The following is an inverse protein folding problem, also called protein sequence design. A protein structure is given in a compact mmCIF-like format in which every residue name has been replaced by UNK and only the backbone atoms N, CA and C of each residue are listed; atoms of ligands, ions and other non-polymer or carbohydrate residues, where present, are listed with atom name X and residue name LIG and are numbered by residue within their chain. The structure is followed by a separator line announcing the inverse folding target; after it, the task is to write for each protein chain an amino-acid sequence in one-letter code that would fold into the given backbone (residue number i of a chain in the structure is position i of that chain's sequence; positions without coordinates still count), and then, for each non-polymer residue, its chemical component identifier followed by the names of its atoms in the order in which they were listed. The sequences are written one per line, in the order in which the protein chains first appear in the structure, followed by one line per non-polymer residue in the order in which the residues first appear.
data_IF_973378507998
#
_entry.id   IF_973378507998
#
_cell.length_a   1.000
_cell.length_b   1.000
_cell.length_c   1.000
_cell.angle_alpha   90.00
_cell.angle_beta   90.00
_cell.angle_gamma   90.00
#
_symmetry.space_group_name_H-M   'P 1'
#
loop_
_entity.id
_entity.type
_entity.pdbx_description
1 polymer ?
#
# COMPACT_ATOMS: atom_id res chain seq x y z
N UNK A 1 -7.59 11.78 2.27
CA UNK A 1 -8.54 10.68 2.35
C UNK A 1 -9.46 9.63 2.53
N UNK A 2 -8.65 8.66 2.02
CA UNK A 2 -9.40 7.35 3.07
C UNK A 2 -9.05 6.71 3.96
N UNK A 3 -7.95 7.14 4.55
CA UNK A 3 -7.51 7.00 6.32
C UNK A 3 -8.57 7.77 7.03
N UNK A 4 -8.31 9.00 6.96
CA UNK A 4 -8.61 10.33 7.61
C UNK A 4 -9.89 10.94 7.27
N UNK A 5 -10.53 10.89 6.08
CA UNK A 5 -11.36 11.68 5.69
C UNK A 5 -11.16 12.48 5.16
N UNK A 6 -10.02 13.27 5.18
CA UNK A 6 -9.65 14.64 4.87
C UNK A 6 -7.93 14.30 4.39
N UNK A 7 -8.03 15.05 2.93
CA UNK A 7 -6.99 15.12 1.94
C UNK A 7 -5.72 16.04 2.56
N UNK A 8 -5.90 17.32 3.85
CA UNK A 8 -4.66 17.99 3.93
C UNK A 8 -3.75 17.14 5.07
N UNK A 9 -4.12 15.60 5.82
CA UNK A 9 -3.59 15.02 6.42
C UNK A 9 -2.65 13.89 5.99
N UNK A 10 -2.12 13.95 4.82
CA UNK A 10 -1.26 13.44 4.41
C UNK A 10 0.11 12.98 4.40
N UNK A 11 0.54 14.44 5.37
CA UNK A 11 1.98 14.49 6.27
C UNK A 11 1.44 13.52 7.29
N UNK A 12 0.40 13.18 8.50
CA UNK A 12 -0.16 12.11 9.28
C UNK A 12 -0.34 10.93 8.98
N UNK A 13 -0.13 10.29 7.49
CA UNK A 13 -0.22 9.27 6.73
C UNK A 13 0.82 8.93 6.56
N UNK A 14 2.11 9.85 6.03
CA UNK A 14 3.36 9.97 6.29
C UNK A 14 4.48 9.43 7.23
N UNK A 15 3.82 10.15 8.78
CA UNK A 15 4.08 9.56 9.79
C UNK A 15 3.81 8.50 10.57
N UNK A 16 2.49 7.85 10.67
CA UNK A 16 2.48 6.79 10.70
C UNK A 16 3.25 5.90 9.56
N UNK A 17 3.16 5.50 8.55
CA UNK A 17 3.79 5.24 8.01
C UNK A 17 5.06 4.72 7.97
N UNK A 18 5.92 5.85 8.23
CA UNK A 18 7.04 6.22 8.85
C UNK A 18 7.74 5.41 9.86
N UNK A 19 6.40 5.53 10.84
CA UNK A 19 6.86 4.89 11.97
C UNK A 19 6.23 3.01 12.38
N UNK A 20 5.61 2.31 10.92
CA UNK A 20 5.71 1.39 10.43
C UNK A 20 6.61 0.55 10.51
N UNK A 21 7.19 1.47 9.29
CA UNK A 21 8.89 1.11 8.77
C UNK A 21 9.84 0.70 9.89
N UNK A 22 9.96 2.27 10.45
CA UNK A 22 10.91 1.65 12.07
C UNK A 22 11.04 0.77 12.06
N UNK A 23 9.52 0.58 12.87
CA UNK A 23 8.88 -0.86 13.75
C UNK A 23 9.82 -2.22 12.92
N UNK A 24 9.36 -2.32 11.49
CA UNK A 24 9.57 -3.71 11.05
C UNK A 24 10.87 -3.17 9.31
N UNK A 25 11.16 -2.99 10.42
CA UNK A 25 12.59 -2.18 9.14
C UNK A 25 13.70 -3.66 8.89
N UNK A 26 13.48 -4.38 9.63
CA UNK A 26 14.12 -5.78 8.72
C UNK A 26 12.87 -6.51 8.16
N UNK A 27 11.78 -6.38 8.35
CA UNK A 27 11.05 -7.18 7.25
C UNK A 27 10.89 -6.35 6.10
N UNK A 28 10.87 -5.07 6.19
CA UNK A 28 10.67 -4.29 4.58
C UNK A 28 12.53 -4.18 4.11
N UNK A 29 13.07 -4.18 4.90
CA UNK A 29 15.08 -4.24 4.25
C UNK A 29 15.36 -5.84 4.07
N UNK A 30 15.37 -6.88 4.83
CA UNK A 30 16.05 -7.69 4.72
C UNK A 30 15.54 -9.14 4.46
N UNK A 31 13.90 -8.88 4.12
CA UNK A 31 13.01 -9.88 4.13
C UNK A 31 12.57 -9.34 2.56
N UNK A 32 11.90 -8.13 2.57
CA UNK A 32 11.09 -7.77 1.09
C UNK A 32 12.32 -7.08 0.18
N UNK A 33 13.96 -6.80 0.84
CA UNK A 33 14.73 -6.32 -0.11
C UNK A 33 14.40 -4.97 -0.58
N UNK A 34 13.70 -4.28 0.42
CA UNK A 34 13.19 -2.83 -0.04
C UNK A 34 14.37 -1.64 0.29
N UNK A 35 14.60 -0.85 -0.50
CA UNK A 35 15.60 0.76 -0.01
C UNK A 35 14.35 1.20 0.93
N UNK A 36 14.66 0.60 2.31
CA UNK A 36 14.31 1.86 3.49
C UNK A 36 14.95 3.09 3.35
N UNK A 37 16.07 3.45 3.15
CA UNK A 37 16.52 4.92 3.10
C UNK A 37 15.97 5.45 2.30
N UNK A 38 15.72 5.30 0.99
CA UNK A 38 14.26 5.73 0.14
C UNK A 38 13.17 6.08 0.85
N UNK A 39 12.44 4.90 1.10
CA UNK A 39 11.56 5.20 1.92
C UNK A 39 11.08 6.01 2.66
N UNK A 40 12.72 6.02 4.16
CA UNK A 40 12.28 7.45 4.83
C UNK A 40 12.68 8.42 4.18
N UNK A 41 13.17 8.59 3.10
CA UNK A 41 13.22 9.97 2.19
C UNK A 41 12.14 10.16 2.07
N UNK A 42 11.36 9.12 1.15
CA UNK A 42 10.06 9.65 0.73
C UNK A 42 8.93 10.43 2.06
N UNK A 43 9.54 9.53 2.92
CA UNK A 43 7.97 9.87 4.15
C UNK A 43 8.54 10.67 4.94
N UNK A 44 9.41 11.23 4.81
CA UNK A 44 10.41 12.22 5.54
C UNK A 44 10.66 13.63 4.52
N UNK A 45 9.65 13.53 3.57
CA UNK A 45 9.77 15.37 2.77
C UNK A 45 8.30 15.42 2.78
N UNK A 46 8.00 16.10 3.57
CA UNK A 46 6.74 17.48 3.90
C UNK A 46 6.75 18.84 2.79
N UNK A 47 7.64 18.98 1.73
CA UNK A 47 7.32 20.22 1.22
C UNK A 47 6.12 20.17 0.11
N UNK A 48 5.63 21.11 -0.10
CA UNK A 48 5.02 21.30 -1.16
C UNK A 48 5.52 20.85 -2.53
N UNK A 49 5.56 20.40 -3.35
CA UNK A 49 6.54 20.63 -4.32
C UNK A 49 7.41 19.55 -4.73
N UNK A 50 7.68 18.63 -3.51
CA UNK A 50 8.97 17.97 -3.61
C UNK A 50 9.89 17.19 -4.81
N UNK A 51 10.74 16.66 -5.22
CA UNK A 51 11.16 16.59 -6.37
C UNK A 51 10.63 15.07 -6.74
N UNK A 52 10.16 14.52 -7.77
CA UNK A 52 10.06 12.92 -7.95
C UNK A 52 10.68 12.17 -7.49
N UNK A 53 11.62 12.04 -6.77
CA UNK A 53 12.23 11.05 -6.04
C UNK A 53 11.25 11.23 -4.74
N UNK A 54 10.98 11.82 -4.07
CA UNK A 54 10.03 11.92 -3.12
C UNK A 54 8.92 11.39 -3.34
N UNK A 55 8.06 11.08 -4.65
CA UNK A 55 7.00 10.64 -4.47
C UNK A 55 6.69 9.26 -4.28
N UNK A 56 5.37 8.96 -3.65
CA UNK A 56 5.09 7.71 -3.36
C UNK A 56 4.96 6.94 -4.87
N UNK A 57 5.39 5.56 -4.53
CA UNK A 57 5.52 4.92 -5.65
C UNK A 57 5.26 3.15 -5.11
N UNK A 58 5.06 2.44 -5.97
CA UNK A 58 4.34 1.08 -6.46
C UNK A 58 5.67 0.43 -6.28
N UNK A 59 5.87 -1.22 -6.00
CA UNK A 59 4.88 -1.49 -4.85
C UNK A 59 5.21 -1.11 -3.40
N UNK A 60 6.19 -0.81 -2.90
CA UNK A 60 6.91 -0.24 -1.58
C UNK A 60 5.71 0.69 -0.69
N UNK A 61 5.33 1.37 -0.99
CA UNK A 61 4.69 2.50 -0.51
C UNK A 61 3.29 2.22 -0.38
N UNK A 62 3.00 1.39 -1.40
CA UNK A 62 1.83 0.63 -1.22
C UNK A 62 1.34 -0.37 -0.44
N UNK A 63 2.49 -1.86 -0.39
CA UNK A 63 1.92 -2.54 0.56
C UNK A 63 3.11 -2.12 2.11
N UNK A 64 3.08 -1.00 2.45
CA UNK A 64 3.79 -0.18 3.62
C UNK A 64 2.38 0.54 4.25
N UNK A 65 1.79 1.32 3.24
CA UNK A 65 0.45 1.58 3.48
C UNK A 65 -0.55 0.54 3.99
N UNK A 66 -0.80 -0.52 3.55
CA UNK A 66 -1.31 -1.59 3.54
C UNK A 66 -1.11 -2.27 5.36
N UNK A 67 0.07 -2.65 5.42
CA UNK A 67 0.70 -2.50 6.90
C UNK A 67 0.30 -1.73 8.06
N UNK A 68 0.49 -0.71 7.30
CA UNK A 68 0.57 0.27 8.70
C UNK A 68 -1.14 0.60 8.70
N UNK A 69 -2.22 0.86 8.35
CA UNK A 69 -3.32 0.97 8.56
C UNK A 69 -4.36 -0.21 8.75
N UNK A 70 -3.65 -1.47 8.12
CA UNK A 70 -4.25 -2.33 8.41
C UNK A 70 -5.84 -2.78 7.31
N UNK A 71 -5.20 -2.10 6.11
CA UNK A 71 -6.03 -2.41 4.97
C UNK A 71 -5.98 -2.15 3.60
N UNK A 72 -6.52 -3.43 2.61
CA UNK A 72 -5.75 -3.71 1.49
C UNK A 72 -5.96 -2.69 0.80
N UNK A 73 -4.97 -2.83 -0.35
CA UNK A 73 -4.95 -1.73 -1.61
C UNK A 73 -5.07 -2.30 -2.74
N UNK A 74 -5.83 -1.76 -3.48
CA UNK A 74 -5.83 -2.24 -5.11
C UNK A 74 -5.16 -1.27 -5.86
N UNK A 75 -3.81 -1.37 -6.07
CA UNK A 75 -3.25 -0.27 -7.16
C UNK A 75 -3.50 -0.69 -8.54
N UNK A 76 -3.76 0.07 -9.51
CA UNK A 76 -4.26 0.05 -10.98
C UNK A 76 -3.56 1.12 -11.54
N UNK A 77 -2.79 0.76 -12.79
CA UNK A 77 -1.97 1.33 -13.57
C UNK A 77 -2.79 1.37 -14.79
N UNK A 78 -2.42 2.01 -15.52
CA UNK A 78 -2.79 2.05 -17.41
C UNK A 78 -2.31 0.71 -17.77
N UNK A 79 -1.56 -0.17 -17.54
CA UNK A 79 -0.93 -1.21 -17.73
C UNK A 79 -1.56 -2.15 -16.73
N UNK A 80 -2.81 -2.58 -17.08
CA UNK A 80 -3.13 -4.46 -16.32
C UNK A 80 -2.21 -4.93 -15.46
N UNK A 81 -1.18 -5.58 -16.31
CA UNK A 81 -0.26 -6.49 -15.73
C UNK A 81 0.66 -5.77 -14.56
N UNK A 82 0.67 -4.11 -14.80
CA UNK A 82 1.53 -3.28 -13.43
C UNK A 82 0.49 -3.34 -12.59
N UNK A 83 -0.73 -4.20 -12.33
CA UNK A 83 -1.89 -3.87 -11.60
C UNK A 83 -1.35 -4.21 -10.50
N UNK A 84 -1.88 -4.00 -9.10
CA UNK A 84 -1.05 -5.22 -8.12
C UNK A 84 -2.02 -4.63 -6.96
N UNK A 85 -2.54 -5.74 -6.34
CA UNK A 85 -3.56 -6.07 -5.05
C UNK A 85 -2.41 -6.29 -3.86
N UNK A 86 -2.85 -5.59 -2.51
CA UNK A 86 -1.40 -5.30 -1.50
C UNK A 86 -2.83 -6.09 -0.12
N UNK A 87 -2.01 -7.09 0.44
CA UNK A 87 -3.08 -7.17 1.60
C UNK A 87 -1.64 -6.59 2.83
N UNK A 88 -1.83 -6.77 3.80
CA UNK A 88 -1.37 -6.74 5.08
C UNK A 88 -0.91 -7.88 5.31
N UNK A 89 0.53 -8.04 6.10
CA UNK A 89 0.91 -9.17 6.44
C UNK A 89 0.64 -10.17 7.99
N UNK A 90 0.70 -8.96 8.39
CA UNK A 90 0.87 -9.38 10.57
C UNK A 90 -0.76 -9.70 10.94
N UNK A 91 -1.37 -8.84 10.37
CA UNK A 91 -2.73 -8.15 10.61
C UNK A 91 -3.97 -8.59 10.15
N UNK A 92 -4.65 -9.63 10.13
CA UNK A 92 -6.03 -9.90 9.32
C UNK A 92 -6.59 -8.24 9.10
N UNK A 93 -6.97 -8.11 8.09
CA UNK A 93 -7.64 -6.98 7.21
C UNK A 93 -9.27 -7.68 7.80
N UNK A 94 -10.26 -6.48 8.53
CA UNK A 94 -11.50 -7.08 9.09
C UNK A 94 -11.93 -7.48 8.04
N UNK A 95 -13.47 -8.54 7.84
CA UNK A 95 -13.62 -9.18 6.78
C UNK A 95 -14.56 -8.08 5.99
N UNK A 96 -14.58 -7.28 6.08
CA UNK A 96 -15.80 -6.26 5.36
C UNK A 96 -15.01 -5.27 5.16
N UNK A 97 -13.56 -4.71 5.29
CA UNK A 97 -12.61 -3.75 5.35
C UNK A 97 -12.38 -3.45 3.47
N UNK A 98 -13.46 -2.78 2.58
CA UNK A 98 -13.25 -2.79 1.56
C UNK A 98 -12.02 -2.08 0.96
N UNK A 99 -11.36 -2.71 -0.13
CA UNK A 99 -9.93 -2.04 -0.22
C UNK A 99 -10.06 -0.52 -0.82
N UNK A 100 -8.80 -0.05 -0.57
CA UNK A 100 -8.31 1.58 -0.70
C UNK A 100 -8.30 1.05 -2.18
N UNK A 101 -8.53 2.15 -3.50
CA UNK A 101 -8.15 1.62 -4.77
C UNK A 101 -8.02 3.27 -5.04
N UNK A 102 -6.34 2.70 -5.60
CA UNK A 102 -5.37 3.68 -6.35
C UNK A 102 -5.28 3.59 -7.69
N UNK A 103 -5.27 4.75 -8.77
CA UNK A 103 -5.23 4.71 -10.01
C UNK A 103 -3.99 5.56 -10.67
N UNK A 104 -2.95 4.50 -10.38
CA UNK A 104 -1.88 5.47 -11.46
C UNK A 104 -2.45 5.78 -12.81
N UNK A 105 -2.32 7.63 -13.20
CA UNK A 105 -2.64 7.69 -14.34
C UNK A 105 -1.50 8.89 -14.73
N UNK A 106 -0.74 8.17 -15.96
CA UNK A 106 0.51 8.69 -16.49
C UNK A 106 1.65 8.19 -15.26
N UNK A 107 2.83 8.56 -15.70
CA UNK A 107 3.70 8.26 -15.20
C UNK A 107 3.88 8.57 -13.29
N UNK A 108 3.36 9.59 -12.67
CA UNK A 108 3.45 10.39 -11.89
C UNK A 108 2.00 10.97 -11.27
N UNK A 109 1.14 10.32 -11.38
CA UNK A 109 0.15 11.09 -10.99
C UNK A 109 -0.79 9.57 -10.26
N UNK A 110 -1.17 9.66 -9.45
CA UNK A 110 -2.30 8.93 -7.98
C UNK A 110 -3.11 9.47 -7.63
N UNK A 111 -4.33 8.98 -8.36
CA UNK A 111 -5.48 9.50 -7.66
C UNK A 111 -6.69 8.32 -6.62
N UNK A 112 -7.20 8.60 -5.88
CA UNK A 112 -7.93 7.88 -4.87
C UNK A 112 -9.90 8.13 -5.71
N UNK A 113 -9.75 6.30 -5.88
CA UNK A 113 -10.89 6.05 -6.91
C UNK A 113 -12.44 5.60 -5.83
N UNK A 114 -12.89 6.15 -6.20
CA UNK A 114 -14.18 6.13 -5.24
C UNK A 114 -15.34 5.19 -6.32
N UNK A 115 -15.61 4.37 -5.80
CA UNK A 115 -16.85 3.41 -6.48
C UNK A 115 -18.17 3.71 -5.87
N UNK A 116 -18.54 3.78 -6.98
CA UNK A 116 -20.24 3.77 -6.91
C UNK A 116 -21.11 2.95 -5.75
N UNK A 117 -22.52 3.13 -5.46
CA UNK A 117 -22.87 2.20 -4.20
C UNK A 117 -23.26 0.96 -5.57
N UNK A 118 -23.04 -0.56 -4.72
CA UNK A 118 -23.72 -1.75 -5.46
C UNK A 118 -22.68 -2.01 -6.38
N UNK A 119 -21.43 -1.16 -6.99
CA UNK A 119 -20.39 -1.92 -7.81
C UNK A 119 -19.17 -2.81 -6.98
N UNK A 120 -19.46 -3.91 -7.55
CA UNK A 120 -17.99 -4.46 -7.38
C UNK A 120 -16.94 -4.21 -8.37
N UNK A 121 -15.52 -4.27 -7.54
CA UNK A 121 -14.16 -4.41 -8.82
C UNK A 121 -13.65 -5.86 -9.05
N UNK A 122 -13.38 -6.18 -9.98
CA UNK A 122 -12.43 -7.20 -10.32
C UNK A 122 -11.41 -6.63 -9.09
N UNK A 123 -10.58 -7.14 -8.50
CA UNK A 123 -9.23 -6.64 -8.02
C UNK A 123 -7.99 -7.46 -8.37
N UNK A 124 -6.99 -6.94 -8.79
CA UNK A 124 -5.66 -6.98 -9.71
C UNK A 124 -5.15 -8.10 -8.70
N UNK A 125 -4.26 -8.80 -9.58
CA UNK A 125 -3.92 -9.72 -9.30
C UNK A 125 -2.95 -9.53 -8.00
N UNK A 126 -2.75 -10.34 -6.89
CA UNK A 126 -2.25 -10.11 -5.72
C UNK A 126 -0.57 -10.31 -5.84
N UNK A 127 0.00 -8.76 -4.93
CA UNK A 127 1.66 -8.63 -4.88
C UNK A 127 2.36 -10.25 -4.92
N UNK A 128 3.36 -10.66 -5.74
CA UNK A 128 3.62 -11.64 -6.00
C UNK A 128 4.70 -12.25 -4.84
N UNK A 129 5.12 -11.17 -3.72
CA UNK A 129 5.83 -11.32 -2.89
C UNK A 129 4.87 -11.69 -1.49
N UNK A 130 3.77 -11.48 -1.83
CA UNK A 130 2.88 -12.05 -0.56
C UNK A 130 2.75 -13.35 0.18
N UNK A 131 2.98 -14.28 -0.37
CA UNK A 131 2.31 -15.56 -0.06
C UNK A 131 3.95 -16.33 0.60
N UNK A 132 5.02 -16.14 -0.36
CA UNK A 132 6.76 -16.59 0.27
C UNK A 132 6.26 -15.63 1.47
N UNK A 133 6.16 -14.34 1.49
CA UNK A 133 6.53 -13.48 3.15
C UNK A 133 5.83 -13.96 3.79
N UNK A 134 4.53 -14.33 4.17
CA UNK A 134 3.90 -15.22 4.84
C UNK A 134 3.74 -16.59 5.37
N UNK A 135 4.70 -17.28 4.28
CA UNK A 135 5.74 -18.83 4.67
C UNK A 135 6.37 -18.49 5.68
N UNK A 136 7.48 -17.12 5.09
CA UNK A 136 8.63 -17.28 5.29
C UNK A 136 8.68 -16.41 7.11
N UNK A 137 7.35 -15.65 7.42
CA UNK A 137 7.09 -15.72 8.78
C UNK A 137 6.11 -16.12 9.68
N UNK A 138 5.95 -17.20 9.19
CA UNK A 138 4.34 -17.62 9.68
C UNK A 138 3.32 -16.86 9.69
N UNK A 139 2.72 -15.79 8.98
CA UNK A 139 1.65 -15.12 9.47
C UNK A 139 0.58 -16.45 8.10
N UNK A 140 -0.73 -15.89 8.27
CA UNK A 140 -1.73 -16.66 7.59
C UNK A 140 -2.13 -16.05 5.99
N UNK A 141 -2.02 -17.05 5.05
CA UNK A 141 -2.22 -17.08 3.40
C UNK A 141 -3.33 -17.04 3.05
N UNK A 142 -4.32 -17.63 4.02
CA UNK A 142 -5.72 -17.49 3.90
C UNK A 142 -6.58 -15.99 3.74
N UNK A 143 -5.93 -15.17 3.71
CA UNK A 143 -6.64 -13.96 3.64
C UNK A 143 -6.84 -13.32 2.36
N UNK A 144 -6.52 -13.60 1.52
CA UNK A 144 -6.94 -13.51 0.14
C UNK A 144 -7.79 -13.81 -0.51
N UNK A 145 -8.71 -14.93 0.29
CA UNK A 145 -9.72 -15.87 -0.09
C UNK A 145 -10.89 -15.14 0.44
N UNK A 146 -10.28 -14.13 1.20
CA UNK A 146 -11.86 -12.86 1.69
C UNK A 146 -12.33 -11.66 0.32
N UNK A 147 -10.86 -11.73 -0.23
CA UNK A 147 -11.18 -10.74 -1.57
C UNK A 147 -11.38 -11.42 -3.11
N UNK A 148 -11.57 -12.77 -3.24
CA UNK A 148 -11.15 -12.98 -4.17
C UNK A 148 -13.09 -14.05 -4.25
#
# INVERSE_FOLDING_TARGET
VAIFQEEGKWQDVKIAMKSQLTKQQYIYGNILGYDTSRLISVLSCFQPGCSREYWFYVPECAQLASDTFNIPIAAFSEDSTSSLFFLPFDKKPGRRKKPIILHWHGKDHVVLVKLKQHRDIQVPHLNPQYIPICRRLGFSEDWHSLFV
#
